data_IF_726417192707
#
_entry.id   IF_726417192707
#
_cell.length_a   1.000
_cell.length_b   1.000
_cell.length_c   1.000
_cell.angle_alpha   90.00
_cell.angle_beta   90.00
_cell.angle_gamma   90.00
#
_symmetry.space_group_name_H-M   'P 1'
#
loop_
_entity.id
_entity.type
_entity.pdbx_description
1 polymer ?
#
# COMPACT_ATOMS: atom_id res chain seq x y z
N UNK A 1 -16.75 -25.56 52.20
CA UNK A 1 -15.45 -25.56 51.41
C UNK A 1 -16.13 -26.58 50.39
N UNK A 2 -16.35 -25.93 48.82
CA UNK A 2 -16.41 -25.86 47.55
C UNK A 2 -17.72 -25.29 46.94
N UNK A 3 -17.60 -24.32 45.91
CA UNK A 3 -18.14 -24.31 44.91
C UNK A 3 -19.37 -24.97 44.90
N UNK A 4 -20.61 -23.70 43.94
CA UNK A 4 -20.78 -23.37 42.62
C UNK A 4 -21.97 -22.55 42.75
N UNK A 5 -21.37 -21.50 42.19
CA UNK A 5 -22.87 -20.43 42.21
C UNK A 5 -23.50 -20.47 40.84
N UNK A 6 -24.25 -20.51 40.73
CA UNK A 6 -25.39 -20.74 39.32
C UNK A 6 -26.08 -19.17 38.88
N UNK A 7 -25.62 -18.75 37.51
CA UNK A 7 -26.67 -18.33 36.83
C UNK A 7 -26.49 -16.59 36.85
N UNK A 8 -27.26 -15.73 35.65
CA UNK A 8 -28.27 -16.30 34.78
C UNK A 8 -27.70 -16.20 33.07
N UNK A 9 -27.78 -17.49 32.16
CA UNK A 9 -27.94 -17.61 31.18
C UNK A 9 -29.74 -17.44 30.85
N UNK A 10 -29.90 -16.51 30.99
CA UNK A 10 -31.16 -15.89 30.49
C UNK A 10 -31.51 -14.84 29.19
N UNK A 11 -30.83 -15.00 28.40
CA UNK A 11 -31.72 -14.61 26.88
C UNK A 11 -31.56 -15.00 25.89
N UNK A 12 -31.29 -16.40 26.18
CA UNK A 12 -31.36 -17.56 24.48
C UNK A 12 -32.74 -18.00 24.76
N UNK A 13 -33.46 -17.45 25.87
CA UNK A 13 -35.14 -18.21 24.90
C UNK A 13 -35.86 -17.40 25.09
N UNK A 14 -35.71 -16.67 24.07
CA UNK A 14 -36.89 -15.20 23.56
C UNK A 14 -37.25 -14.91 22.22
N UNK A 15 -36.32 -16.02 21.32
CA UNK A 15 -36.31 -15.62 19.79
C UNK A 15 -36.44 -16.89 18.99
N UNK A 16 -37.21 -18.18 19.26
CA UNK A 16 -38.17 -19.09 18.20
C UNK A 16 -39.32 -19.44 18.99
N UNK A 17 -40.05 -18.21 19.35
CA UNK A 17 -41.29 -18.47 19.30
C UNK A 17 -41.94 -17.45 18.22
N UNK A 18 -42.45 -18.13 17.15
CA UNK A 18 -43.33 -17.66 16.25
C UNK A 18 -42.97 -18.05 14.93
N UNK A 19 -42.88 -19.30 14.77
CA UNK A 19 -43.22 -19.62 13.47
C UNK A 19 -44.50 -20.25 12.95
N UNK A 20 -45.60 -19.87 13.06
CA UNK A 20 -46.94 -20.55 12.96
C UNK A 20 -46.80 -21.66 11.73
N UNK A 21 -46.54 -22.85 11.98
CA UNK A 21 -46.24 -23.70 11.49
C UNK A 21 -47.96 -24.57 11.91
N UNK A 22 -48.81 -24.23 10.83
CA UNK A 22 -50.44 -25.10 10.81
C UNK A 22 -49.59 -26.81 10.35
N UNK A 23 -49.14 -27.21 11.46
CA UNK A 23 -49.46 -28.61 11.71
C UNK A 23 -50.01 -29.20 12.99
N UNK A 24 -51.42 -29.94 12.61
CA UNK A 24 -51.70 -30.86 13.55
C UNK A 24 -50.55 -31.74 14.88
N UNK A 25 -50.46 -31.36 16.04
CA UNK A 25 -49.73 -31.75 16.91
C UNK A 25 -49.86 -30.69 18.00
N UNK A 26 -50.66 -31.83 18.88
CA UNK A 26 -50.94 -31.59 20.09
C UNK A 26 -52.21 -30.16 20.40
N UNK A 27 -53.37 -30.51 20.72
CA UNK A 27 -54.25 -29.05 20.54
C UNK A 27 -54.40 -29.58 22.71
N UNK A 28 -54.97 -28.44 23.13
CA UNK A 28 -54.88 -28.26 24.59
C UNK A 28 -55.78 -29.61 25.23
N UNK A 29 -55.95 -30.33 24.73
CA UNK A 29 -57.02 -31.52 24.84
C UNK A 29 -56.25 -33.05 24.73
N UNK A 30 -54.74 -33.19 24.11
CA UNK A 30 -53.80 -33.75 24.19
C UNK A 30 -52.30 -33.55 24.49
N UNK A 31 -51.82 -32.98 24.99
CA UNK A 31 -50.73 -32.61 25.45
C UNK A 31 -49.31 -33.22 25.18
N UNK A 32 -49.81 -34.39 25.09
CA UNK A 32 -48.67 -35.30 24.29
C UNK A 32 -48.47 -35.77 23.12
N UNK A 33 -47.13 -34.71 22.52
CA UNK A 33 -46.66 -35.05 21.32
C UNK A 33 -45.52 -36.54 21.47
N UNK A 34 -46.34 -37.08 20.06
CA UNK A 34 -45.92 -38.42 20.29
C UNK A 34 -44.04 -38.70 20.06
N UNK A 35 -43.67 -39.87 20.85
CA UNK A 35 -42.26 -39.80 20.49
C UNK A 35 -42.05 -40.26 19.11
N UNK A 36 -42.99 -40.92 18.18
CA UNK A 36 -42.59 -40.97 16.60
C UNK A 36 -42.90 -39.83 16.13
N UNK A 37 -43.67 -38.66 16.53
CA UNK A 37 -43.47 -37.54 15.86
C UNK A 37 -41.80 -36.47 15.92
N UNK A 38 -41.46 -36.51 17.51
CA UNK A 38 -40.22 -36.01 17.61
C UNK A 38 -39.11 -36.79 17.03
N UNK A 39 -38.88 -38.10 16.70
CA UNK A 39 -38.18 -38.74 16.49
C UNK A 39 -37.73 -38.91 14.75
N UNK A 40 -39.11 -38.66 14.14
CA UNK A 40 -39.23 -38.76 12.68
C UNK A 40 -39.44 -36.95 12.32
N UNK A 41 -40.38 -36.53 12.21
CA UNK A 41 -40.93 -35.62 11.48
C UNK A 41 -40.55 -34.00 11.74
N UNK A 42 -40.33 -34.25 13.83
CA UNK A 42 -39.59 -32.96 13.87
C UNK A 42 -37.93 -33.15 13.64
N UNK A 43 -37.36 -34.18 14.20
CA UNK A 43 -36.25 -34.25 13.74
C UNK A 43 -35.79 -34.27 12.38
N UNK A 44 -36.19 -34.69 11.32
CA UNK A 44 -36.09 -34.18 9.83
C UNK A 44 -36.08 -32.71 9.66
N UNK A 45 -37.20 -31.96 10.12
CA UNK A 45 -37.29 -30.82 10.09
C UNK A 45 -35.90 -30.23 10.61
N UNK A 46 -35.56 -30.48 11.46
CA UNK A 46 -34.53 -29.37 12.50
C UNK A 46 -33.49 -29.76 11.59
N UNK A 47 -33.05 -31.41 11.60
CA UNK A 47 -32.16 -31.48 10.64
C UNK A 47 -31.93 -31.16 9.16
N UNK A 48 -33.70 -30.73 8.50
CA UNK A 48 -33.13 -30.42 7.26
C UNK A 48 -32.72 -28.82 7.35
N UNK A 49 -33.39 -28.06 8.02
CA UNK A 49 -33.33 -26.97 8.61
C UNK A 49 -31.26 -26.44 8.81
N UNK A 50 -30.84 -27.61 9.84
CA UNK A 50 -29.55 -27.20 9.99
C UNK A 50 -28.38 -27.67 8.67
N UNK A 51 -28.81 -28.53 7.99
CA UNK A 51 -28.27 -28.91 6.64
C UNK A 51 -28.52 -27.65 5.48
N UNK A 52 -29.75 -27.22 5.72
CA UNK A 52 -29.83 -26.21 4.67
C UNK A 52 -29.19 -24.65 5.42
N UNK A 53 -28.91 -24.65 6.74
CA UNK A 53 -27.41 -23.47 6.85
C UNK A 53 -26.66 -23.71 6.48
N UNK A 54 -26.06 -25.35 7.18
CA UNK A 54 -24.51 -25.63 6.68
C UNK A 54 -24.30 -25.34 5.01
N UNK A 55 -25.24 -25.69 4.26
CA UNK A 55 -25.13 -25.58 2.97
C UNK A 55 -25.40 -24.39 2.40
N UNK A 56 -25.96 -23.62 2.75
CA UNK A 56 -25.78 -22.04 3.05
C UNK A 56 -24.39 -21.08 3.22
N UNK A 57 -23.89 -21.87 4.56
CA UNK A 57 -22.66 -21.37 5.30
C UNK A 57 -21.56 -22.00 4.32
N UNK A 58 -21.53 -22.90 3.09
CA UNK A 58 -21.07 -23.13 1.88
C UNK A 58 -21.38 -22.28 0.57
N UNK A 59 -22.18 -22.22 0.89
CA UNK A 59 -22.29 -21.04 -0.40
C UNK A 59 -22.72 -19.49 -0.11
N UNK A 60 -21.41 -19.14 0.08
CA UNK A 60 -21.03 -17.19 0.02
C UNK A 60 -20.73 -17.52 -1.44
N UNK A 61 -21.28 -16.37 -1.92
CA UNK A 61 -21.15 -16.20 -3.02
C UNK A 61 -19.96 -15.92 -3.84
N UNK A 62 -19.26 -16.97 -4.89
CA UNK A 62 -18.64 -16.87 -5.73
C UNK A 62 -17.42 -15.63 -5.57
N UNK A 63 -16.63 -16.17 -4.42
CA UNK A 63 -15.26 -15.40 -4.13
C UNK A 63 -14.22 -16.30 -3.90
N UNK A 64 -13.00 -15.77 -4.14
CA UNK A 64 -11.94 -16.82 -4.48
C UNK A 64 -11.29 -16.65 -2.89
N UNK A 65 -10.44 -18.30 -2.68
CA UNK A 65 -10.23 -18.47 -1.32
C UNK A 65 -8.83 -18.24 -1.24
N UNK A 66 -8.31 -17.84 -0.52
CA UNK A 66 -6.80 -18.14 0.05
C UNK A 66 -6.79 -19.05 1.33
N UNK A 67 -6.00 -19.97 1.07
CA UNK A 67 -5.67 -21.32 2.15
C UNK A 67 -4.80 -21.00 3.14
N UNK A 68 -3.90 -19.85 2.46
CA UNK A 68 -3.01 -19.61 3.74
C UNK A 68 -2.55 -17.91 3.51
N UNK A 69 -2.32 -17.27 4.27
CA UNK A 69 -1.41 -15.80 3.91
C UNK A 69 -1.36 -15.40 3.02
N UNK A 70 -1.73 -14.82 2.50
CA UNK A 70 -1.53 -14.14 1.12
C UNK A 70 -0.50 -12.75 1.53
N UNK A 71 0.22 -12.15 0.60
CA UNK A 71 0.32 -10.73 0.59
C UNK A 71 0.08 -9.89 -0.79
N UNK A 72 -0.36 -8.49 -0.68
CA UNK A 72 -0.67 -8.14 -1.40
C UNK A 72 0.02 -6.70 -1.46
N UNK A 73 0.41 -5.78 -2.39
CA UNK A 73 0.48 -4.51 -2.47
C UNK A 73 -1.06 -3.71 -2.78
N UNK A 74 -1.83 -2.75 -2.34
CA UNK A 74 -2.82 -2.35 -2.86
C UNK A 74 -2.52 -0.36 -3.71
N UNK A 75 -3.46 0.07 -4.23
CA UNK A 75 -3.60 1.54 -4.21
C UNK A 75 -4.77 2.08 -4.11
N UNK A 76 -4.56 3.60 -3.99
CA UNK A 76 -5.38 4.13 -3.75
C UNK A 76 -7.13 3.71 -4.25
N UNK A 77 -8.28 3.46 -3.11
CA UNK A 77 -9.16 3.33 -3.72
C UNK A 77 -9.41 1.57 -4.11
N UNK A 78 -8.75 0.93 -3.85
CA UNK A 78 -8.74 -0.56 -3.93
C UNK A 78 -9.64 -0.89 -2.98
N UNK A 79 -10.26 -2.02 -3.11
CA UNK A 79 -11.22 -2.60 -1.92
C UNK A 79 -11.02 -4.02 -1.65
N UNK A 80 -10.01 -5.01 -0.87
CA UNK A 80 -10.70 -5.95 -0.06
C UNK A 80 -12.07 -6.53 0.31
N UNK A 81 -12.64 -7.04 -0.71
CA UNK A 81 -14.22 -7.43 -0.22
C UNK A 81 -14.03 -8.67 0.58
N UNK A 82 -14.62 -8.47 2.09
CA UNK A 82 -14.00 -10.32 2.76
C UNK A 82 -15.83 -10.62 3.11
N UNK A 83 -15.92 -11.61 3.49
CA UNK A 83 -17.13 -12.65 3.65
C UNK A 83 -16.88 -12.95 5.11
N UNK A 84 -17.82 -13.59 5.87
CA UNK A 84 -17.28 -14.54 7.00
C UNK A 84 -15.77 -15.46 6.88
N UNK A 85 -15.14 -15.19 8.10
CA UNK A 85 -13.27 -16.25 8.24
C UNK A 85 -12.69 -15.23 7.15
N UNK A 86 -12.82 -14.05 6.78
CA UNK A 86 -11.55 -13.36 5.61
C UNK A 86 -10.79 -12.56 7.11
N UNK A 87 -9.60 -13.34 6.91
CA UNK A 87 -8.94 -12.57 7.68
C UNK A 87 -8.04 -11.75 7.19
N UNK A 88 -7.94 -10.78 7.78
CA UNK A 88 -6.71 -9.78 7.41
C UNK A 88 -5.83 -8.73 8.42
N UNK A 89 -4.65 -8.21 7.47
CA UNK A 89 -3.56 -7.31 8.57
C UNK A 89 -2.72 -6.38 7.85
N UNK A 90 -3.02 -5.16 7.90
CA UNK A 90 -2.52 -4.49 6.82
C UNK A 90 -0.87 -3.64 7.61
N UNK A 91 -0.11 -4.21 6.72
CA UNK A 91 1.60 -3.43 7.02
C UNK A 91 1.72 -2.40 7.26
N UNK A 92 1.44 -1.72 5.89
CA UNK A 92 2.01 -0.43 5.80
C UNK A 92 0.85 0.45 4.83
N UNK A 93 0.63 1.76 5.13
CA UNK A 93 -0.19 2.71 4.67
C UNK A 93 -1.95 3.00 5.27
N UNK A 94 -2.89 2.99 4.70
CA UNK A 94 -4.34 3.29 5.77
C UNK A 94 -5.39 2.60 4.77
N UNK A 95 -6.21 2.34 5.72
CA UNK A 95 -7.37 1.52 5.22
C UNK A 95 -8.32 1.66 6.31
N UNK A 96 -9.52 1.69 5.96
CA UNK A 96 -10.75 1.80 6.58
C UNK A 96 -11.41 0.66 6.19
N UNK A 97 -12.23 -0.21 7.16
CA UNK A 97 -13.06 -1.04 6.87
C UNK A 97 -14.82 -0.53 7.08
N UNK A 98 -15.25 -0.93 6.33
CA UNK A 98 -17.11 -0.85 6.31
C UNK A 98 -17.98 -1.97 6.07
N UNK A 99 -18.79 -2.21 6.34
CA UNK A 99 -19.75 -2.83 6.42
C UNK A 99 -21.30 -2.67 6.81
N UNK A 100 -22.30 -3.23 6.22
CA UNK A 100 -23.75 -2.39 6.93
C UNK A 100 -24.32 -3.16 7.84
N UNK A 101 -23.52 -4.80 8.06
CA UNK A 101 -24.69 -5.26 9.31
C UNK A 101 -23.48 -6.32 9.02
N UNK A 102 -23.70 -6.41 10.68
CA UNK A 102 -22.18 -7.64 11.47
C UNK A 102 -21.56 -7.44 12.23
N UNK A 103 -20.38 -7.82 12.34
CA UNK A 103 -19.70 -7.15 12.55
C UNK A 103 -18.17 -8.03 12.32
N UNK A 104 -16.78 -7.21 12.49
CA UNK A 104 -15.45 -7.47 12.08
C UNK A 104 -15.27 -6.94 13.51
N UNK A 105 -14.00 -8.33 13.87
CA UNK A 105 -13.24 -8.58 15.07
C UNK A 105 -11.65 -7.82 15.00
N UNK A 106 -10.98 -7.09 15.36
CA UNK A 106 -9.71 -6.77 15.56
C UNK A 106 -9.18 -7.45 16.61
N UNK A 107 -8.92 -8.84 16.47
CA UNK A 107 -8.31 -9.87 17.28
C UNK A 107 -7.01 -9.57 18.11
N UNK A 108 -6.16 -8.60 17.33
CA UNK A 108 -4.81 -8.52 18.49
C UNK A 108 -5.56 -7.34 19.22
N UNK A 109 -6.69 -6.50 19.50
CA UNK A 109 -7.10 -5.68 20.63
C UNK A 109 -8.10 -6.37 21.17
N UNK A 110 -8.88 -7.63 20.86
CA UNK A 110 -9.89 -8.19 21.32
C UNK A 110 -11.42 -7.16 21.56
N UNK A 111 -11.30 -6.67 20.41
CA UNK A 111 -12.31 -5.46 20.01
C UNK A 111 -13.20 -5.70 18.76
N UNK A 112 -14.59 -6.08 19.10
CA UNK A 112 -15.48 -5.34 17.87
C UNK A 112 -14.79 -4.04 17.02
N UNK A 113 -14.96 -3.76 15.88
CA UNK A 113 -15.02 -2.72 15.22
C UNK A 113 -15.96 -1.82 14.32
N UNK A 114 -16.04 -1.01 14.99
CA UNK A 114 -17.10 0.33 14.33
C UNK A 114 -16.79 0.46 12.55
N UNK A 115 -17.95 0.18 12.07
CA UNK A 115 -18.01 0.17 10.29
C UNK A 115 -17.78 1.61 10.23
N UNK A 116 -16.64 2.22 9.12
CA UNK A 116 -15.99 3.26 8.94
C UNK A 116 -14.28 3.03 9.68
N UNK A 117 -14.26 2.71 10.73
CA UNK A 117 -12.96 2.56 11.50
C UNK A 117 -11.60 2.42 10.64
N UNK A 118 -10.55 3.61 10.82
CA UNK A 118 -9.85 2.90 10.32
C UNK A 118 -8.70 2.24 10.83
N UNK A 119 -8.04 1.08 10.22
CA UNK A 119 -7.05 -0.23 10.26
C UNK A 119 -6.27 0.51 11.51
N UNK A 120 -5.61 -0.17 12.16
CA UNK A 120 -4.26 0.10 13.02
C UNK A 120 -3.15 -0.74 12.14
N UNK A 121 -2.04 -0.46 12.05
CA UNK A 121 -1.05 -1.36 11.59
C UNK A 121 -0.58 -2.28 12.33
N UNK A 122 -0.17 -3.61 12.07
CA UNK A 122 0.16 -4.58 12.33
C UNK A 122 -0.91 -5.22 13.44
N UNK A 123 -2.58 -4.97 13.14
CA UNK A 123 -3.35 -5.62 13.80
C UNK A 123 -3.97 -6.61 13.29
N UNK A 124 -4.89 -7.46 13.63
CA UNK A 124 -5.35 -9.11 12.65
C UNK A 124 -6.80 -8.64 12.56
N UNK A 125 -7.23 -8.31 11.35
CA UNK A 125 -8.70 -8.19 12.23
C UNK A 125 -9.84 -9.43 11.01
N UNK A 126 -10.64 -10.20 11.93
CA UNK A 126 -11.55 -11.34 11.28
C UNK A 126 -12.92 -10.51 11.02
N UNK A 127 -13.27 -10.79 9.66
CA UNK A 127 -14.94 -10.65 9.32
C UNK A 127 -15.65 -11.72 10.20
N UNK A 128 -16.14 -11.31 10.72
CA UNK A 128 -17.53 -12.20 11.77
C UNK A 128 -18.16 -13.11 10.67
N UNK A 129 -19.18 -13.89 11.65
CA UNK A 129 -20.72 -14.42 10.43
C UNK A 129 -21.78 -13.43 10.32
N UNK A 130 -21.96 -13.82 9.72
CA UNK A 130 -23.26 -13.27 8.58
C UNK A 130 -22.61 -11.45 7.96
N UNK A 131 -21.67 -11.58 7.45
CA UNK A 131 -20.71 -10.32 7.24
C UNK A 131 -20.40 -10.17 6.37
N UNK A 132 -20.65 -9.24 5.58
CA UNK A 132 -19.84 -9.03 4.06
C UNK A 132 -19.01 -7.64 4.31
N UNK A 133 -17.59 -7.37 4.70
CA UNK A 133 -16.88 -6.21 4.69
C UNK A 133 -16.25 -6.20 3.42
N UNK A 134 -15.97 -4.27 3.93
CA UNK A 134 -15.02 -3.55 2.56
C UNK A 134 -13.81 -3.34 3.21
N UNK A 135 -12.83 -3.77 2.99
CA UNK A 135 -11.07 -2.89 3.38
C UNK A 135 -10.82 -2.02 2.33
N UNK A 136 -11.11 -0.83 2.58
CA UNK A 136 -10.77 0.32 1.27
C UNK A 136 -9.49 1.17 1.77
N UNK A 137 -8.59 0.78 0.75
CA UNK A 137 -7.09 1.93 0.81
C UNK A 137 -7.46 3.25 0.74
N UNK A 138 -7.14 3.86 1.36
CA UNK A 138 -7.22 5.74 1.62
C UNK A 138 -5.94 6.01 1.64
N UNK A 139 -4.73 5.50 1.67
CA UNK A 139 -3.43 6.28 1.35
C UNK A 139 -2.79 5.59 0.09
N UNK A 140 -2.08 6.26 -1.02
CA UNK A 140 -1.56 6.47 -2.00
C UNK A 140 -1.38 4.81 -2.06
N UNK A 141 -0.71 4.31 -1.35
CA UNK A 141 -0.62 2.64 -1.28
C UNK A 141 -0.57 2.16 -0.18
N UNK A 142 -0.81 0.59 -0.22
CA UNK A 142 -1.02 -0.10 1.08
C UNK A 142 -0.56 -1.05 0.75
N UNK A 143 0.38 -2.01 1.93
CA UNK A 143 0.51 -3.52 2.03
C UNK A 143 -0.44 -4.21 3.09
N UNK A 144 -1.05 -4.99 2.07
CA UNK A 144 -2.10 -5.87 3.39
C UNK A 144 -1.93 -7.55 2.96
N UNK A 145 -1.91 -8.31 4.11
CA UNK A 145 -1.92 -9.79 4.27
C UNK A 145 -3.24 -10.49 4.42
N UNK A 146 -3.29 -11.15 3.84
CA UNK A 146 -5.25 -11.66 3.69
C UNK A 146 -4.99 -13.28 3.28
N UNK A 147 -6.24 -13.76 4.24
CA UNK A 147 -6.66 -15.12 4.41
C UNK A 147 -8.15 -15.14 4.66
N UNK A 148 -8.66 -16.56 3.80
CA UNK A 148 -9.84 -17.14 3.43
C UNK A 148 -10.69 -16.53 2.75
N UNK A 149 -11.82 -16.17 2.41
CA UNK A 149 -12.64 -15.91 1.42
C UNK A 149 -12.47 -14.39 0.78
N UNK A 150 -12.19 -13.94 -0.45
CA UNK A 150 -11.66 -12.46 -0.69
C UNK A 150 -12.37 -12.72 -2.50
N UNK A 151 -12.45 -11.48 -2.36
CA UNK A 151 -12.40 -10.79 -3.90
C UNK A 151 -12.02 -9.21 -3.88
N UNK A 152 -10.76 -9.11 -5.11
CA UNK A 152 -10.67 -7.37 -5.29
C UNK A 152 -11.70 -6.55 -5.73
N UNK A 153 -12.02 -4.91 -5.45
CA UNK A 153 -12.21 -4.51 -6.51
C UNK A 153 -11.33 -3.45 -6.67
N UNK A 154 -10.43 -3.41 -7.59
CA UNK A 154 -8.89 -2.15 -7.92
C UNK A 154 -9.85 -1.20 -8.77
N UNK A 155 -9.49 0.01 -8.31
CA UNK A 155 -9.39 1.50 -8.74
C UNK A 155 -8.98 1.38 -9.91
N UNK A 156 -9.00 2.94 -10.49
CA UNK A 156 -8.08 3.54 -11.79
C UNK A 156 -7.14 4.63 -10.78
N UNK A 157 -7.25 4.60 -9.78
CA UNK A 157 -6.00 5.29 -9.12
C UNK A 157 -4.58 5.31 -9.46
N UNK A 158 -3.47 6.17 -9.96
CA UNK A 158 -2.55 6.01 -9.91
C UNK A 158 -1.76 4.82 -9.05
N UNK A 159 -1.33 4.29 -10.12
CA UNK A 159 -0.96 2.80 -9.79
C UNK A 159 1.27 2.96 -9.07
N UNK A 160 0.85 3.53 -7.92
CA UNK A 160 2.85 3.87 -7.94
C UNK A 160 3.57 2.44 -7.44
N UNK A 161 2.45 1.17 -7.23
CA UNK A 161 2.97 0.04 -7.27
C UNK A 161 3.87 -0.77 -8.53
N UNK A 162 3.01 -0.25 -9.36
CA UNK A 162 3.38 -0.69 -11.41
C UNK A 162 4.67 0.08 -11.22
N UNK A 163 4.83 1.65 -10.72
CA UNK A 163 5.97 2.26 -11.78
C UNK A 163 7.17 2.09 -10.66
N UNK A 164 6.93 1.86 -9.32
CA UNK A 164 8.40 1.37 -8.34
C UNK A 164 8.54 0.09 -9.10
N UNK A 165 7.87 -1.00 -9.78
CA UNK A 165 8.50 -2.20 -10.09
C UNK A 165 8.90 -2.34 -11.59
N UNK A 166 8.45 -1.01 -12.36
CA UNK A 166 8.83 -1.00 -13.31
C UNK A 166 10.44 0.13 -13.35
N UNK A 167 10.86 0.76 -12.42
CA UNK A 167 11.94 1.21 -12.16
C UNK A 167 12.85 0.40 -11.47
N UNK A 168 12.17 -0.74 -10.70
CA UNK A 168 12.78 -2.03 -10.32
C UNK A 168 13.37 -2.82 -11.49
N UNK A 169 12.42 -3.06 -12.60
CA UNK A 169 13.02 -3.86 -14.00
C UNK A 169 13.99 -3.14 -14.68
N UNK A 170 13.83 -1.90 -14.57
CA UNK A 170 15.45 -1.13 -15.37
C UNK A 170 16.52 -0.58 -14.28
N UNK A 171 16.71 -1.52 -13.29
CA UNK A 171 17.54 -1.07 -12.20
C UNK A 171 17.69 -0.22 -11.79
N UNK A 172 17.21 1.09 -11.89
CA UNK A 172 16.72 2.36 -11.67
C UNK A 172 16.11 2.25 -9.91
N UNK A 173 15.55 1.76 -8.90
CA UNK A 173 15.18 1.47 -7.67
C UNK A 173 14.96 -0.38 -7.24
N UNK A 174 16.00 -0.04 -6.46
CA UNK A 174 16.04 -1.48 -5.25
C UNK A 174 15.12 -1.70 -4.20
N UNK A 175 14.63 -0.65 -3.82
CA UNK A 175 13.47 -0.51 -2.78
C UNK A 175 14.70 -0.55 -1.28
N UNK A 176 14.27 -1.56 -0.10
CA UNK A 176 14.92 -1.22 1.02
C UNK A 176 14.87 -2.60 1.48
N UNK A 177 15.68 -3.03 2.77
CA UNK A 177 15.49 -4.36 3.22
C UNK A 177 14.22 -4.58 4.21
N UNK A 178 13.19 -3.69 3.91
CA UNK A 178 11.54 -4.22 4.67
C UNK A 178 11.33 -5.82 4.10
N UNK A 179 11.25 -6.31 4.71
CA UNK A 179 10.65 -7.82 4.40
C UNK A 179 9.02 -7.97 3.72
N UNK A 180 8.12 -6.98 3.44
CA UNK A 180 7.07 -7.07 2.78
C UNK A 180 6.98 -5.96 2.13
N UNK A 181 5.94 -6.04 0.84
CA UNK A 181 5.42 -5.42 0.18
C UNK A 181 6.84 -4.69 -0.91
N UNK A 182 7.41 -5.72 -1.56
CA UNK A 182 9.09 -5.79 -2.15
C UNK A 182 9.87 -5.16 -1.77
N UNK A 183 9.70 -4.51 -0.28
CA UNK A 183 10.87 -3.89 0.40
C UNK A 183 10.83 -2.16 -0.01
N UNK A 184 9.67 -1.68 -1.23
CA UNK A 184 9.24 -0.66 -1.58
C UNK A 184 9.31 0.92 -0.87
N UNK A 185 8.86 0.49 0.34
CA UNK A 185 8.36 1.07 1.46
C UNK A 185 8.01 2.87 0.70
N UNK A 186 6.78 3.03 -0.15
CA UNK A 186 6.18 3.79 -0.94
C UNK A 186 5.63 4.82 0.25
N UNK A 187 4.93 4.46 1.22
CA UNK A 187 4.17 5.02 1.97
C UNK A 187 5.03 5.76 3.42
N UNK A 188 6.06 5.69 3.22
CA UNK A 188 7.30 6.60 4.09
C UNK A 188 7.89 7.49 3.53
N UNK A 189 7.90 8.71 4.19
CA UNK A 189 8.81 9.81 3.26
C UNK A 189 10.24 9.12 3.67
N UNK A 190 10.67 10.01 2.31
CA UNK A 190 12.39 9.53 2.23
C UNK A 190 13.34 10.39 2.76
N UNK A 191 14.42 10.23 3.88
CA UNK A 191 15.18 10.98 4.08
C UNK A 191 16.04 11.53 3.39
N UNK A 192 16.73 12.88 3.37
CA UNK A 192 17.46 13.59 2.09
C UNK A 192 18.66 12.23 1.62
N UNK A 193 19.19 11.35 2.39
CA UNK A 193 20.21 10.73 1.89
C UNK A 193 19.64 9.39 1.09
N UNK A 194 18.29 9.22 1.51
CA UNK A 194 17.68 7.82 0.82
C UNK A 194 17.50 8.36 -0.31
N UNK A 195 16.63 9.92 -0.61
CA UNK A 195 16.33 10.43 -1.77
C UNK A 195 17.25 10.52 -2.80
N UNK A 196 18.68 11.21 -2.25
CA UNK A 196 19.97 11.61 -3.01
C UNK A 196 20.31 9.83 -3.47
N UNK A 197 20.69 8.91 -2.83
CA UNK A 197 20.58 7.72 -3.25
C UNK A 197 19.54 6.94 -4.28
N UNK A 198 18.43 7.13 -4.11
CA UNK A 198 17.68 7.06 -5.18
C UNK A 198 17.51 7.64 -6.11
N UNK A 199 17.78 9.16 -6.69
CA UNK A 199 18.12 10.02 -7.54
C UNK A 199 19.40 9.48 -8.16
N UNK A 200 20.57 9.10 -7.52
CA UNK A 200 21.77 8.76 -8.15
C UNK A 200 21.33 7.26 -8.90
N UNK A 201 20.57 6.62 -8.31
CA UNK A 201 20.24 5.50 -8.81
C UNK A 201 19.51 5.37 -10.45
N UNK A 202 18.36 6.43 -10.32
CA UNK A 202 17.59 6.84 -11.48
C UNK A 202 18.83 7.75 -12.64
N UNK A 203 19.51 7.94 -12.66
CA UNK A 203 20.68 8.23 -13.52
C UNK A 203 21.41 7.56 -13.77
N UNK A 204 21.54 6.00 -13.39
CA UNK A 204 22.55 4.91 -13.48
C UNK A 204 23.67 5.17 -13.39
N UNK A 205 24.23 6.06 -11.90
CA UNK A 205 25.28 6.85 -11.91
C UNK A 205 25.88 6.38 -10.14
N UNK A 206 24.77 5.24 -9.82
CA UNK A 206 25.18 4.65 -8.81
C UNK A 206 26.76 3.83 -8.28
N UNK A 207 27.31 3.06 -9.65
CA UNK A 207 28.66 2.99 -9.29
C UNK A 207 29.72 3.94 -9.69
N UNK A 208 29.64 4.73 -10.44
CA UNK A 208 30.33 6.01 -10.36
C UNK A 208 30.53 6.41 -8.83
N UNK A 209 28.99 6.66 -8.25
CA UNK A 209 29.21 7.20 -6.61
C UNK A 209 29.97 6.38 -6.25
N UNK A 210 29.84 4.75 -5.91
CA UNK A 210 30.22 3.91 -4.68
C UNK A 210 31.86 4.26 -5.33
N UNK A 211 32.41 4.37 -6.31
CA UNK A 211 33.74 4.73 -6.77
C UNK A 211 34.79 5.96 -6.26
N UNK A 212 33.68 6.86 -6.21
CA UNK A 212 34.20 8.32 -6.15
C UNK A 212 34.76 8.70 -3.77
N UNK A 213 36.07 8.40 -4.40
CA UNK A 213 36.58 9.08 -3.14
C UNK A 213 37.03 10.62 -3.43
N UNK A 214 36.74 11.34 -3.71
CA UNK A 214 36.63 13.06 -3.63
C UNK A 214 36.29 13.49 -2.34
N UNK A 215 36.81 14.84 -1.86
CA UNK A 215 36.89 15.91 -1.04
C UNK A 215 35.10 15.58 -0.52
N UNK A 216 34.84 16.23 0.93
CA UNK A 216 33.35 16.34 1.03
C UNK A 216 33.24 17.40 2.25
N UNK A 217 32.47 18.93 1.78
CA UNK A 217 33.09 19.90 3.08
C UNK A 217 32.08 19.45 4.42
N UNK A 218 31.25 18.58 4.47
CA UNK A 218 29.75 17.91 5.16
C UNK A 218 30.15 16.91 6.35
N UNK A 219 30.17 17.81 7.93
CA UNK A 219 30.66 17.61 8.94
C UNK A 219 30.07 16.48 9.33
N UNK A 220 28.57 16.06 9.02
CA UNK A 220 27.28 15.75 9.47
C UNK A 220 27.28 14.39 8.70
N UNK A 221 28.31 14.06 7.90
CA UNK A 221 28.51 12.75 6.92
C UNK A 221 29.60 11.49 7.33
N UNK A 222 29.30 10.34 7.83
CA UNK A 222 30.38 9.77 8.77
C UNK A 222 31.16 8.85 7.50
N UNK A 223 32.72 9.40 8.11
CA UNK A 223 34.25 9.14 7.37
C UNK A 223 34.24 7.47 7.03
N UNK A 224 34.23 7.39 5.67
CA UNK A 224 34.41 5.98 5.36
C UNK A 224 32.58 5.01 5.20
N UNK A 225 31.93 5.93 5.09
CA UNK A 225 30.69 5.18 4.99
C UNK A 225 30.40 5.09 3.85
N UNK A 226 29.32 4.23 3.50
CA UNK A 226 28.30 4.42 2.34
C UNK A 226 28.05 5.98 1.81
N UNK A 227 27.58 6.15 2.29
CA UNK A 227 26.48 7.39 2.53
C UNK A 227 27.91 8.76 1.92
N UNK A 228 29.28 8.71 2.26
CA UNK A 228 30.28 9.24 2.36
C UNK A 228 30.66 9.54 0.38
N UNK A 229 30.31 8.25 0.14
CA UNK A 229 31.02 8.29 -1.41
C UNK A 229 29.45 8.71 -1.88
N UNK A 230 28.13 8.94 -1.91
CA UNK A 230 27.29 9.31 -2.42
C UNK A 230 27.37 10.79 -1.98
N UNK A 231 27.35 11.34 -1.44
CA UNK A 231 27.08 12.49 -1.01
C UNK A 231 28.21 13.55 -1.81
N UNK A 232 29.62 12.59 -1.37
CA UNK A 232 30.78 12.86 -2.16
C UNK A 232 30.66 13.31 -3.32
N UNK A 233 30.10 12.39 -4.40
CA UNK A 233 30.14 12.25 -6.00
C UNK A 233 29.01 13.35 -5.97
N UNK A 234 27.25 13.10 -5.06
CA UNK A 234 26.57 14.28 -5.79
C UNK A 234 27.05 15.43 -5.64
N UNK A 235 28.08 15.82 -4.63
CA UNK A 235 28.14 17.50 -4.35
C UNK A 235 29.61 17.60 -5.48
N UNK A 236 30.20 16.83 -6.30
CA UNK A 236 31.06 16.64 -7.26
C UNK A 236 30.54 17.08 -8.76
N UNK A 237 29.51 16.27 -8.90
CA UNK A 237 28.48 16.41 -9.75
C UNK A 237 28.00 17.94 -10.32
N UNK A 238 27.81 18.72 -8.79
CA UNK A 238 26.82 19.92 -8.81
C UNK A 238 25.53 19.64 -8.24
N UNK A 239 25.11 18.02 -8.26
CA UNK A 239 23.56 17.79 -8.08
C UNK A 239 23.18 17.96 -6.59
N UNK A 240 24.30 18.18 -5.68
CA UNK A 240 23.50 19.02 -4.45
C UNK A 240 24.56 20.08 -3.58
N UNK A 241 24.20 20.86 -3.42
CA UNK A 241 25.22 22.05 -2.60
C UNK A 241 25.15 21.86 -0.95
N UNK A 242 24.66 20.72 -0.56
CA UNK A 242 23.93 20.55 1.22
C UNK A 242 23.20 20.88 1.64
N UNK A 243 22.80 20.97 2.97
CA UNK A 243 21.95 21.66 3.30
C UNK A 243 22.60 23.09 4.37
N UNK A 244 23.76 23.37 4.61
CA UNK A 244 24.64 24.73 4.80
C UNK A 244 25.93 24.19 4.29
N UNK A 245 26.59 25.08 4.17
CA UNK A 245 27.56 24.93 3.63
C UNK A 245 28.57 23.96 4.37
N UNK A 246 28.41 23.26 5.67
CA UNK A 246 29.02 21.89 5.99
C UNK A 246 28.29 21.09 6.48
N UNK A 247 26.92 21.19 6.22
CA UNK A 247 25.81 20.17 6.63
C UNK A 247 25.20 19.87 5.54
N UNK A 248 24.62 18.33 5.39
CA UNK A 248 24.16 17.85 4.32
C UNK A 248 22.50 17.61 4.79
N UNK A 249 22.76 17.57 5.99
CA UNK A 249 21.04 16.77 6.69
C UNK A 249 20.95 15.77 6.35
N UNK A 250 21.06 14.22 6.69
CA UNK A 250 21.35 12.65 5.77
C UNK A 250 19.45 12.59 6.40
N UNK A 251 19.42 12.20 7.73
CA UNK A 251 18.27 11.70 7.98
C UNK A 251 17.17 13.01 7.77
N UNK A 252 16.98 13.88 8.17
CA UNK A 252 16.01 15.15 7.99
C UNK A 252 14.97 14.46 6.43
N UNK A 253 13.95 14.15 6.64
CA UNK A 253 12.93 14.35 5.33
C UNK A 253 13.29 15.18 4.27
N UNK A 254 13.31 14.51 3.48
CA UNK A 254 13.73 15.84 1.89
C UNK A 254 12.39 16.29 1.58
N UNK A 255 12.19 17.70 1.29
CA UNK A 255 11.08 17.92 0.67
C UNK A 255 10.83 17.81 -0.94
N UNK A 256 10.00 17.79 -1.63
CA UNK A 256 9.23 17.71 -3.01
C UNK A 256 10.48 18.52 -3.50
N UNK A 257 10.47 19.70 -3.10
CA UNK A 257 11.08 21.14 -3.93
C UNK A 257 12.79 20.47 -3.98
N UNK A 258 13.19 20.19 -2.77
CA UNK A 258 14.55 19.47 -3.21
C UNK A 258 14.62 18.26 -3.73
N UNK A 259 14.39 17.44 -3.98
CA UNK A 259 14.01 16.35 -4.62
C UNK A 259 13.76 17.01 -6.20
N UNK A 260 13.35 17.71 -6.64
CA UNK A 260 12.92 18.11 -7.97
C UNK A 260 13.93 18.78 -8.12
N UNK A 261 14.37 19.76 -7.20
CA UNK A 261 16.13 20.55 -7.79
C UNK A 261 17.08 19.59 -8.33
N UNK A 262 17.69 18.64 -7.49
CA UNK A 262 18.49 17.13 -8.03
C UNK A 262 17.86 16.76 -9.60
N UNK A 263 16.99 16.38 -9.41
CA UNK A 263 16.29 16.38 -10.89
C UNK A 263 16.72 17.42 -11.72
N UNK A 264 16.28 18.70 -11.78
CA UNK A 264 16.63 19.87 -12.67
C UNK A 264 17.87 19.94 -12.52
N UNK A 265 18.95 19.71 -11.83
CA UNK A 265 20.26 19.83 -11.80
C UNK A 265 20.99 19.02 -13.23
N UNK A 266 20.46 17.46 -13.17
CA UNK A 266 20.85 16.46 -13.69
C UNK A 266 20.40 16.67 -15.02
N UNK A 267 19.21 16.74 -15.21
CA UNK A 267 18.78 17.43 -16.66
C UNK A 267 19.25 18.50 -17.15
N UNK A 268 19.97 19.85 -16.29
CA UNK A 268 20.70 20.98 -16.95
C UNK A 268 19.40 22.15 -17.04
N UNK A 269 18.46 21.96 -16.74
CA UNK A 269 17.67 23.25 -15.89
C UNK A 269 17.69 24.02 -15.08
N UNK A 270 18.83 23.55 -13.86
CA UNK A 270 19.43 24.18 -13.06
C UNK A 270 20.87 24.07 -12.43
N UNK A 271 21.67 24.48 -11.77
CA UNK A 271 22.55 24.34 -11.04
C UNK A 271 22.99 24.00 -9.71
N UNK A 272 24.21 24.46 -9.41
CA UNK A 272 24.74 24.53 -8.13
C UNK A 272 24.57 25.98 -7.55
N UNK A 273 24.28 26.92 -8.42
CA UNK A 273 24.47 28.69 -8.48
C UNK A 273 22.78 29.12 -7.73
N UNK A 274 22.26 27.89 -8.17
CA UNK A 274 20.59 28.02 -7.35
C UNK A 274 20.69 27.60 -5.75
N UNK A 275 20.32 28.30 -5.00
CA UNK A 275 20.07 28.75 -3.78
C UNK A 275 19.42 28.83 -3.13
N UNK A 276 18.23 28.93 -3.90
CA UNK A 276 16.57 29.32 -3.79
C UNK A 276 15.91 28.59 -4.45
N UNK A 277 14.97 27.46 -3.52
CA UNK A 277 14.43 26.25 -4.15
C UNK A 277 12.88 26.64 -4.30
N UNK A 278 12.44 28.16 -4.21
CA UNK A 278 10.91 28.71 -4.27
C UNK A 278 10.18 28.41 -5.94
N UNK A 279 11.31 28.36 -6.62
CA UNK A 279 10.94 28.33 -7.71
C UNK A 279 10.83 27.13 -8.67
N UNK A 280 11.20 26.04 -7.73
CA UNK A 280 12.10 24.75 -8.32
C UNK A 280 10.52 24.49 -9.51
N UNK A 281 9.35 24.49 -8.38
CA UNK A 281 8.34 23.71 -9.38
C UNK A 281 7.88 23.99 -10.74
N UNK A 282 7.82 25.77 -10.65
CA UNK A 282 8.06 26.65 -11.57
C UNK A 282 8.37 26.46 -12.74
N UNK A 283 10.09 26.11 -12.63
CA UNK A 283 11.09 25.77 -13.50
C UNK A 283 10.42 24.69 -13.71
N UNK A 284 10.59 23.14 -13.16
CA UNK A 284 10.29 22.01 -13.58
C UNK A 284 8.87 21.73 -14.55
N UNK A 285 7.88 22.92 -14.40
CA UNK A 285 7.26 22.88 -15.09
C UNK A 285 6.82 23.50 -16.33
N UNK A 286 7.92 24.45 -16.27
CA UNK A 286 8.43 25.38 -17.55
C UNK A 286 9.21 24.14 -18.55
N UNK A 287 10.08 23.17 -17.83
CA UNK A 287 10.89 22.56 -18.65
C UNK A 287 10.29 21.75 -19.28
N UNK A 288 9.02 21.00 -18.84
CA UNK A 288 8.00 19.86 -19.22
C UNK A 288 8.20 18.87 -18.63
N UNK A 289 9.11 18.78 -17.17
CA UNK A 289 9.70 18.01 -16.47
C UNK A 289 8.30 17.69 -15.23
N UNK A 290 7.58 18.97 -15.28
CA UNK A 290 6.43 18.26 -14.39
C UNK A 290 4.96 19.17 -15.28
N UNK A 291 3.69 18.16 -15.09
CA UNK A 291 2.87 18.46 -15.30
C UNK A 291 1.75 19.45 -14.65
N UNK A 292 0.76 20.25 -14.66
CA UNK A 292 0.12 20.92 -13.82
C UNK A 292 -0.44 19.87 -12.38
N UNK A 293 -0.84 18.94 -13.24
CA UNK A 293 -1.27 18.18 -11.79
C UNK A 293 -0.32 17.64 -10.91
N UNK A 294 0.65 17.15 -11.77
CA UNK A 294 1.95 16.68 -11.24
C UNK A 294 2.64 17.80 -10.22
N UNK A 295 2.81 18.98 -10.36
CA UNK A 295 3.07 20.17 -9.23
C UNK A 295 1.84 20.17 -8.48
N UNK A 296 0.27 19.94 -8.36
CA UNK A 296 -0.78 20.05 -7.65
C UNK A 296 -0.13 18.49 -6.77
N UNK A 297 -0.06 17.44 -6.96
CA UNK A 297 0.13 16.48 -6.01
C UNK A 297 1.20 16.79 -5.58
N UNK A 298 2.62 17.41 -5.88
CA UNK A 298 4.04 17.56 -5.19
C UNK A 298 3.44 18.17 -4.14
N UNK A 299 2.91 19.47 -3.81
CA UNK A 299 2.57 20.33 -2.96
C UNK A 299 1.60 20.22 -1.86
N UNK A 300 0.78 18.84 -2.26
CA UNK A 300 -0.25 18.32 -1.54
C UNK A 300 0.66 17.21 -0.29
N UNK A 301 0.12 17.12 1.01
CA UNK A 301 0.77 16.93 1.93
C UNK A 301 2.51 16.37 1.82
N UNK A 302 2.46 15.30 2.84
CA UNK A 302 3.71 14.95 2.86
C UNK A 302 4.29 14.38 1.36
N UNK A 303 5.64 14.64 1.22
CA UNK A 303 6.49 13.70 0.40
C UNK A 303 7.13 12.78 0.77
N UNK A 304 6.39 11.44 -0.21
CA UNK A 304 6.39 9.79 0.17
C UNK A 304 7.83 9.43 -1.31
N UNK A 305 7.74 8.48 -0.91
CA UNK A 305 8.96 7.55 -1.61
C UNK A 305 7.81 7.38 -3.20
N UNK A 306 6.36 7.41 -2.73
CA UNK A 306 5.32 7.20 -3.93
C UNK A 306 5.66 8.32 -4.97
N UNK A 307 5.86 9.22 -4.42
CA UNK A 307 5.64 10.27 -5.43
C UNK A 307 7.05 10.49 -5.80
N UNK A 308 8.28 10.21 -5.12
CA UNK A 308 9.37 10.21 -5.35
C UNK A 308 9.36 8.86 -6.87
N UNK A 309 9.27 8.10 -6.48
CA UNK A 309 9.66 6.91 -7.99
C UNK A 309 8.32 7.50 -8.71
N UNK A 310 7.28 8.26 -8.44
CA UNK A 310 6.62 8.39 -9.84
C UNK A 310 7.25 9.73 -10.80
N UNK A 311 8.01 10.25 -9.81
CA UNK A 311 8.17 11.35 -10.84
C UNK A 311 9.76 11.16 -11.21
N UNK A 312 10.93 10.44 -10.62
CA UNK A 312 11.41 9.48 -11.30
C UNK A 312 11.45 8.91 -12.42
N UNK A 313 10.38 7.83 -12.76
CA UNK A 313 9.76 7.43 -13.81
C UNK A 313 9.49 8.44 -14.91
N UNK A 314 8.58 8.99 -15.02
CA UNK A 314 8.04 10.18 -15.59
C UNK A 314 9.05 11.16 -15.92
N UNK A 315 10.80 11.30 -15.32
CA UNK A 315 11.31 12.11 -15.82
C UNK A 315 12.40 11.89 -16.86
N UNK A 316 12.31 10.28 -16.91
CA UNK A 316 13.16 9.16 -17.95
C UNK A 316 12.59 9.96 -19.97
N UNK A 317 11.58 10.48 -19.69
CA UNK A 317 10.51 11.04 -20.93
C UNK A 317 11.37 12.79 -20.60
N UNK A 318 12.08 12.85 -19.81
CA UNK A 318 12.18 14.77 -19.92
C UNK A 318 13.45 14.83 -21.31
N UNK A 319 13.34 15.59 -21.50
CA UNK A 319 14.56 16.19 -22.75
C UNK A 319 15.59 16.77 -21.30
N UNK A 320 16.70 16.48 -21.87
CA UNK A 320 17.87 17.29 -21.48
C UNK A 320 18.03 18.57 -22.17
N UNK A 321 18.55 19.63 -21.36
CA UNK A 321 18.39 21.06 -21.47
C UNK A 321 19.49 21.65 -22.91
N UNK A 322 20.59 20.67 -23.01
CA UNK A 322 21.28 21.13 -24.24
C UNK A 322 20.85 20.42 -25.22
N UNK A 323 19.86 19.86 -25.56
CA UNK A 323 19.06 19.15 -26.87
C UNK A 323 19.66 17.74 -27.31
N UNK A 324 20.70 17.08 -26.22
CA UNK A 324 20.99 16.02 -26.44
C UNK A 324 20.31 14.71 -26.29
N UNK A 325 19.00 14.57 -26.34
CA UNK A 325 18.22 14.05 -26.24
C UNK A 325 16.91 13.48 -24.75
N UNK A 326 16.36 12.93 -24.43
CA UNK A 326 15.92 12.45 -23.17
C UNK A 326 16.64 11.91 -22.04
N UNK A 327 16.46 11.46 -20.65
CA UNK A 327 17.03 11.36 -20.13
C UNK A 327 16.98 9.39 -20.22
N UNK A 328 15.77 9.03 -20.68
CA UNK A 328 15.76 7.49 -20.85
C UNK A 328 16.48 7.32 -22.26
N UNK A 329 16.91 7.79 -22.99
CA UNK A 329 18.25 8.01 -24.21
C UNK A 329 19.29 7.76 -23.73
N UNK A 330 19.48 8.86 -23.15
CA UNK A 330 21.31 9.07 -21.87
C UNK A 330 21.57 7.70 -21.03
N UNK A 331 20.41 7.23 -20.92
CA UNK A 331 20.75 5.75 -20.07
C UNK A 331 20.86 4.54 -20.91
N UNK A 332 20.20 4.45 -21.93
CA UNK A 332 19.70 3.33 -22.78
C UNK A 332 21.51 3.41 -23.75
N UNK A 333 21.79 4.32 -24.47
CA UNK A 333 22.80 4.87 -24.45
C UNK A 333 24.22 4.07 -23.97
N UNK A 334 23.94 4.95 -22.43
CA UNK A 334 24.99 4.33 -21.29
C UNK A 334 24.46 2.51 -20.84
N UNK A 335 23.75 2.08 -21.41
CA UNK A 335 23.57 0.41 -21.58
C UNK A 335 23.18 0.18 -20.35
N UNK A 336 22.87 1.39 -19.51
CA UNK A 336 21.84 0.81 -18.00
C UNK A 336 20.68 0.22 -17.95
N UNK A 337 19.82 0.30 -19.24
CA UNK A 337 18.73 -0.94 -19.58
C UNK A 337 18.99 -1.22 -20.85
N UNK A 338 18.31 -2.17 -21.19
CA UNK A 338 17.52 -2.45 -22.52
C UNK A 338 16.36 -1.83 -23.15
N UNK A 339 16.59 -2.40 -24.74
CA UNK A 339 14.85 -1.64 -25.09
C UNK A 339 13.75 -2.58 -24.39
N UNK A 340 14.17 -4.16 -24.07
CA UNK A 340 13.01 -4.98 -23.81
C UNK A 340 12.90 -4.62 -22.29
N UNK A 341 13.82 -4.13 -21.41
CA UNK A 341 13.43 -4.34 -20.55
C UNK A 341 12.63 -2.61 -20.23
N UNK A 342 12.70 -2.10 -21.08
CA UNK A 342 12.11 -0.74 -21.10
C UNK A 342 10.38 -0.88 -21.43
N UNK A 343 10.40 -1.66 -22.47
CA UNK A 343 9.08 -2.49 -23.50
C UNK A 343 8.50 -3.25 -22.09
N UNK A 344 9.21 -3.37 -21.18
CA UNK A 344 8.68 -4.53 -20.33
C UNK A 344 8.08 -3.79 -18.81
N UNK A 345 8.80 -2.76 -18.89
CA UNK A 345 9.02 -1.70 -17.66
C UNK A 345 7.58 -0.95 -17.73
N UNK A 346 7.23 -0.43 -19.15
CA UNK A 346 6.09 0.49 -19.59
C UNK A 346 4.85 -0.63 -19.62
N UNK A 347 4.89 -2.06 -19.86
CA UNK A 347 3.49 -2.96 -20.32
C UNK A 347 2.76 -3.01 -18.68
N UNK A 348 4.07 -2.96 -17.38
CA UNK A 348 3.61 -3.10 -16.02
C UNK A 348 2.53 -1.57 -15.93
N UNK A 349 2.65 -0.73 -16.18
CA UNK A 349 1.91 1.13 -15.87
C UNK A 349 0.67 0.78 -16.75
N UNK A 350 -0.37 0.09 -16.04
CA UNK A 350 -1.79 0.28 -17.03
C UNK A 350 -2.60 1.62 -16.75
N UNK A 351 -1.88 2.69 -16.24
CA UNK A 351 -2.54 4.34 -16.24
C UNK A 351 -1.52 5.49 -16.91
N UNK A 352 -2.03 6.32 -17.03
CA UNK A 352 -1.31 7.49 -17.78
C UNK A 352 -0.62 8.14 -16.41
N UNK A 353 0.27 9.36 -17.24
CA UNK A 353 1.05 9.91 -16.31
C UNK A 353 -0.36 11.00 -16.32
N UNK A 354 0.00 12.18 -15.28
CA UNK A 354 -1.70 12.77 -14.28
C UNK A 354 -1.06 14.02 -15.05
N UNK A 355 -2.32 14.59 -16.27
CA UNK A 355 -2.08 15.68 -16.73
C UNK A 355 -2.68 17.10 -16.10
#
# INVERSE_FOLDING_TARGET
>A
MKKRALAPIAFLAAACCILAALASGGDSSDPLVSLSYLNGTFTDKVNSAVDARLNASGQGSAGTYASSTQEIRLKEGDVLCGSTGTDCMLLAGSMKVTFPSGAVVDITAGKEMPSGTALTANHRYLVAEDTAASFTVTSKTAVLHYEGPYRFTLSDSVDYNAIASALKTLHLFKGSYTGYGSGFDLEMAPTRIQALIMFIRVLGEEEAALSYTGPIPFTDIARGSLSEHYVSYAYSKGYTNGFTATLFQPDQAISANQYMEFLLRALGYSSSANTDLSATMATARSAGVLTDAEVSMLQSGTFLRAQLVYVSYYALDASLSDGSGTLEQKLMDSGVFTSDELLSARAMITGGRIF
#
